data_IF_367843204025
#
_entry.id   IF_367843204025
#
_cell.length_a   1.000
_cell.length_b   1.000
_cell.length_c   1.000
_cell.angle_alpha   90.00
_cell.angle_beta   90.00
_cell.angle_gamma   90.00
#
_symmetry.space_group_name_H-M   'P 1'
#
loop_
_entity.id
_entity.type
_entity.pdbx_description
1 polymer ?
#
# COMPACT_ATOMS: atom_id res chain seq x y z
N UNK A 1 9.59 12.59 -16.87
CA UNK A 1 10.53 13.45 -15.68
C UNK A 1 9.69 12.04 -14.45
N UNK A 2 10.52 11.03 -13.83
CA UNK A 2 10.19 10.41 -12.94
C UNK A 2 9.60 11.40 -11.68
N UNK A 3 8.28 11.37 -11.36
CA UNK A 3 8.04 12.16 -10.19
C UNK A 3 8.62 11.12 -8.92
N UNK A 4 8.97 11.97 -8.02
CA UNK A 4 9.84 11.19 -7.02
C UNK A 4 9.05 10.39 -6.29
N UNK A 5 9.44 9.64 -5.00
CA UNK A 5 8.50 8.96 -4.10
C UNK A 5 7.20 9.36 -4.02
N UNK A 6 5.86 8.76 -4.04
CA UNK A 6 4.72 9.56 -3.25
C UNK A 6 4.53 9.47 -1.92
N UNK A 7 3.81 10.40 -0.93
CA UNK A 7 3.89 10.51 0.03
C UNK A 7 2.40 9.75 0.23
N UNK A 8 2.26 8.38 1.46
CA UNK A 8 1.39 7.88 1.70
C UNK A 8 1.02 7.46 2.86
N UNK A 9 -0.12 7.39 3.34
CA UNK A 9 -0.33 6.98 4.66
C UNK A 9 -1.12 5.74 4.69
N UNK A 10 -1.22 4.84 5.65
CA UNK A 10 -2.10 3.86 5.91
C UNK A 10 -2.88 4.17 6.98
N UNK A 11 -3.62 3.10 7.72
CA UNK A 11 -4.63 3.53 8.67
C UNK A 11 -4.24 4.27 10.16
N UNK A 12 -2.72 3.96 10.31
CA UNK A 12 -2.40 4.67 11.53
C UNK A 12 -1.73 5.69 11.83
N UNK A 13 -1.05 6.08 10.27
CA UNK A 13 -0.51 7.82 9.87
C UNK A 13 -2.05 8.40 9.62
N UNK A 14 -2.82 8.04 8.93
CA UNK A 14 -4.86 8.55 8.85
C UNK A 14 -5.02 8.91 10.35
N UNK A 15 -5.24 8.18 11.00
CA UNK A 15 -5.77 8.15 12.26
C UNK A 15 -5.13 9.19 13.24
N UNK A 16 -3.59 9.25 13.12
CA UNK A 16 -2.31 10.14 13.64
C UNK A 16 -2.51 11.76 13.04
N UNK A 17 -3.36 11.86 11.37
CA UNK A 17 -3.32 13.26 10.93
C UNK A 17 -4.48 13.76 12.25
N UNK A 18 -5.45 13.29 12.57
CA UNK A 18 -6.85 13.39 13.24
C UNK A 18 -6.50 13.48 14.04
N UNK A 19 -5.68 13.09 15.12
CA UNK A 19 -5.50 12.61 16.68
C UNK A 19 -6.74 11.52 16.90
N UNK A 20 -6.92 10.46 16.24
CA UNK A 20 -7.94 9.49 16.31
C UNK A 20 -7.06 8.28 16.70
N UNK A 21 -7.56 7.45 17.22
CA UNK A 21 -7.88 6.15 17.70
C UNK A 21 -7.75 5.11 15.95
N UNK A 22 -6.58 4.41 15.49
CA UNK A 22 -6.73 3.35 14.56
C UNK A 22 -7.99 3.48 13.74
N UNK A 23 -8.89 2.69 14.98
CA UNK A 23 -10.10 1.64 14.96
C UNK A 23 -11.26 3.03 14.45
N UNK A 24 -11.02 4.46 14.65
CA UNK A 24 -12.09 4.95 14.41
C UNK A 24 -12.17 5.28 12.59
N UNK A 25 -10.38 5.21 11.84
CA UNK A 25 -10.46 4.91 10.74
C UNK A 25 -11.70 3.97 9.67
N UNK A 26 -11.24 2.55 10.86
CA UNK A 26 -11.94 1.87 10.21
C UNK A 26 -13.52 1.66 10.56
N UNK A 27 -13.76 2.90 11.33
CA UNK A 27 -15.55 3.13 11.34
C UNK A 27 -15.74 4.08 10.09
N UNK A 28 -14.88 4.60 9.93
CA UNK A 28 -15.58 5.81 9.03
C UNK A 28 -15.50 4.94 7.72
N UNK A 29 -15.07 4.20 6.82
CA UNK A 29 -14.81 3.23 6.67
C UNK A 29 -16.45 1.98 6.30
N UNK A 30 -16.98 1.93 7.69
CA UNK A 30 -18.25 0.76 7.87
C UNK A 30 -19.12 1.63 6.86
N UNK A 31 -20.17 0.77 6.12
CA UNK A 31 -21.06 1.22 5.39
C UNK A 31 -22.51 1.11 6.49
N UNK A 32 -22.24 0.42 7.28
CA UNK A 32 -23.33 -0.26 8.53
C UNK A 32 -23.54 1.41 9.36
N UNK A 33 -22.23 2.18 9.48
CA UNK A 33 -22.48 3.23 10.32
C UNK A 33 -22.65 4.71 9.26
N UNK A 34 -22.98 4.47 8.46
CA UNK A 34 -22.81 5.45 7.09
C UNK A 34 -21.70 5.73 6.82
N UNK A 35 -21.29 5.51 5.98
CA UNK A 35 -19.76 5.57 5.74
C UNK A 35 -19.45 7.10 5.48
N UNK A 36 -18.22 7.34 5.93
CA UNK A 36 -18.47 9.46 5.51
C UNK A 36 -16.66 9.09 5.07
N UNK A 37 -16.00 8.10 5.03
CA UNK A 37 -14.80 7.57 4.39
C UNK A 37 -15.05 6.41 3.04
N UNK A 38 -14.75 6.89 1.59
CA UNK A 38 -15.18 6.36 0.75
C UNK A 38 -14.18 5.34 0.29
N UNK A 39 -14.27 3.90 0.82
CA UNK A 39 -13.26 2.71 0.20
C UNK A 39 -12.38 3.22 -0.83
N UNK A 40 -13.06 3.62 -2.07
CA UNK A 40 -12.30 3.77 -3.49
C UNK A 40 -11.38 5.23 -3.11
N UNK A 41 -11.26 5.65 -2.35
CA UNK A 41 -10.49 6.89 -2.31
C UNK A 41 -8.73 6.13 -1.60
N UNK A 42 -8.73 4.79 -1.89
CA UNK A 42 -7.49 4.26 -0.97
C UNK A 42 -7.00 3.43 -2.46
N UNK A 43 -5.46 3.41 -2.39
CA UNK A 43 -5.26 2.05 -3.41
C UNK A 43 -5.27 0.92 -1.98
N UNK A 44 -5.73 -0.49 -2.90
CA UNK A 44 -5.54 -1.66 -1.93
C UNK A 44 -4.03 -2.40 -2.11
N UNK A 45 -3.47 -2.50 -1.44
CA UNK A 45 -2.01 -3.27 -2.03
C UNK A 45 -2.17 -4.44 -0.42
N UNK A 46 -2.04 -6.05 -1.19
CA UNK A 46 -1.54 -6.82 -0.29
C UNK A 46 -2.45 -7.18 1.06
N UNK A 47 -3.82 -6.73 0.52
CA UNK A 47 -5.28 -6.74 1.31
C UNK A 47 -5.45 -5.55 2.18
N UNK A 48 -4.53 -4.38 2.23
CA UNK A 48 -4.68 -2.98 3.07
C UNK A 48 -4.99 -2.02 2.65
N UNK A 49 -5.39 -0.97 2.85
CA UNK A 49 -5.94 0.11 2.57
C UNK A 49 -4.13 1.59 2.60
N UNK A 50 -4.69 1.74 1.57
CA UNK A 50 -3.32 3.02 1.83
C UNK A 50 -3.85 4.36 0.63
N UNK A 51 -3.58 5.64 1.72
CA UNK A 51 -4.26 6.66 0.90
C UNK A 51 -2.84 7.52 0.45
N UNK A 52 -2.95 8.63 -0.54
CA UNK A 52 -2.14 9.39 -0.90
C UNK A 52 -2.39 10.69 0.50
N UNK A 53 -0.68 10.72 0.45
CA UNK A 53 -0.83 12.11 2.04
C UNK A 53 -2.15 13.19 1.89
N UNK A 54 -1.82 13.74 0.83
CA UNK A 54 -2.69 14.86 0.11
C UNK A 54 -4.52 14.61 0.11
N UNK A 55 -4.49 13.44 -0.04
CA UNK A 55 -6.10 12.79 -0.35
C UNK A 55 -6.34 12.96 1.36
N UNK A 56 -5.50 12.79 2.59
CA UNK A 56 -5.50 11.76 3.61
C UNK A 56 -5.74 13.46 4.66
N UNK A 57 -4.67 14.45 4.07
CA UNK A 57 -4.85 15.36 4.85
C UNK A 57 -5.73 16.58 4.44
N UNK A 58 -6.55 16.31 3.20
CA UNK A 58 -7.68 17.21 2.59
C UNK A 58 -8.83 16.85 3.61
N UNK A 59 -9.22 15.70 3.06
CA UNK A 59 -10.27 14.38 3.55
C UNK A 59 -11.09 15.21 4.93
N UNK A 60 -10.75 15.58 5.91
CA UNK A 60 -11.09 16.14 7.28
C UNK A 60 -12.21 17.50 6.58
N UNK A 61 -11.82 18.40 5.81
CA UNK A 61 -12.61 19.76 5.12
C UNK A 61 -13.71 19.04 4.10
N UNK A 62 -13.79 17.73 3.69
CA UNK A 62 -14.99 17.42 2.68
C UNK A 62 -16.02 17.22 3.67
N UNK A 63 -15.18 16.72 5.13
CA UNK A 63 -16.62 15.61 5.77
C UNK A 63 -17.64 16.91 6.64
N UNK A 64 -18.52 16.51 6.28
CA UNK A 64 -20.11 17.32 7.45
C UNK A 64 -19.83 17.85 8.70
N UNK A 65 -18.76 18.11 9.16
CA UNK A 65 -18.42 17.91 10.79
C UNK A 65 -17.02 17.87 10.28
N UNK A 66 -16.51 19.42 10.05
CA UNK A 66 -14.88 19.74 10.17
C UNK A 66 -14.25 19.03 11.05
N UNK A 67 -13.06 18.83 10.61
CA UNK A 67 -11.89 17.44 10.95
C UNK A 67 -10.45 18.34 11.04
N UNK A 68 -10.20 18.55 11.85
CA UNK A 68 -8.68 20.09 11.64
C UNK A 68 -7.56 18.61 11.59
N UNK A 69 -7.12 18.63 10.26
CA UNK A 69 -6.15 18.32 10.08
C UNK A 69 -4.68 18.79 11.43
N UNK A 70 -3.60 17.47 12.01
CA UNK A 70 -2.13 18.02 12.59
C UNK A 70 -1.45 17.91 11.50
N UNK A 71 -1.16 19.71 11.35
CA UNK A 71 0.12 19.79 10.26
C UNK A 71 1.72 19.38 11.20
N UNK A 72 1.45 18.92 12.38
CA UNK A 72 2.58 18.56 12.91
C UNK A 72 3.20 16.92 12.65
N UNK A 73 1.91 16.33 12.91
CA UNK A 73 2.27 15.00 12.31
C UNK A 73 2.53 15.17 10.92
N UNK A 74 1.41 15.83 10.18
CA UNK A 74 1.88 15.69 8.49
C UNK A 74 2.93 15.79 8.25
N UNK A 75 4.00 16.99 9.06
CA UNK A 75 5.24 17.00 8.43
C UNK A 75 5.79 15.94 9.06
N UNK A 76 5.89 15.50 10.17
CA UNK A 76 6.50 14.07 10.33
C UNK A 76 6.29 13.40 9.70
N UNK A 77 5.47 12.91 9.13
CA UNK A 77 5.14 11.81 7.96
C UNK A 77 5.95 12.03 6.63
N UNK A 78 6.03 13.14 6.11
CA UNK A 78 6.87 13.84 5.42
C UNK A 78 8.23 13.57 5.61
N UNK A 79 8.90 13.88 6.80
CA UNK A 79 9.79 13.72 7.33
C UNK A 79 10.43 12.30 7.41
N UNK A 80 9.77 11.58 7.74
CA UNK A 80 9.73 9.82 7.90
C UNK A 80 9.71 8.89 6.50
N UNK A 81 9.33 9.65 5.65
CA UNK A 81 9.36 9.12 4.33
C UNK A 81 10.40 9.38 3.15
N UNK A 82 11.03 10.70 3.58
CA UNK A 82 12.36 11.64 2.88
C UNK A 82 11.85 12.53 1.59
N UNK A 83 12.79 12.50 0.59
CA UNK A 83 11.86 13.10 -0.52
C UNK A 83 10.99 12.34 -1.18
N UNK A 84 10.02 13.74 -2.05
CA UNK A 84 9.12 12.96 -2.30
C UNK A 84 7.88 14.41 -2.92
N UNK A 85 6.45 13.85 -3.29
CA UNK A 85 5.77 14.52 -3.83
C UNK A 85 4.41 14.44 -3.07
N UNK A 86 3.57 15.09 -2.89
CA UNK A 86 2.27 15.16 -2.37
C UNK A 86 0.97 15.15 -3.41
N UNK A 87 0.57 13.00 -3.67
CA UNK A 87 -0.89 13.34 -4.35
C UNK A 87 -2.24 13.68 -4.02
N UNK A 88 -3.01 14.14 -4.64
CA UNK A 88 -4.01 14.18 -4.23
C UNK A 88 -4.99 13.14 -4.33
N UNK A 89 -4.71 11.85 -5.22
CA UNK A 89 -5.83 11.26 -5.85
C UNK A 89 -4.93 9.84 -6.39
N UNK A 90 -5.58 9.06 -6.11
CA UNK A 90 -5.19 7.43 -5.94
C UNK A 90 -4.60 7.19 -7.24
N UNK A 91 -5.01 7.95 -8.63
CA UNK A 91 -4.74 7.34 -9.84
C UNK A 91 -3.59 8.31 -10.41
N UNK A 92 -2.97 9.43 -9.54
CA UNK A 92 -1.34 9.62 -9.48
C UNK A 92 -0.49 8.92 -9.05
N UNK A 93 -0.61 7.53 -8.58
CA UNK A 93 0.33 7.20 -7.55
C UNK A 93 0.70 6.03 -8.67
N UNK A 94 2.28 6.06 -8.61
CA UNK A 94 3.15 4.62 -9.99
C UNK A 94 2.11 3.38 -8.65
N UNK A 95 2.65 2.25 -9.68
CA UNK A 95 2.09 0.75 -9.12
C UNK A 95 2.95 1.08 -8.40
N UNK A 96 2.41 0.17 -6.96
CA UNK A 96 2.61 -0.10 -5.27
C UNK A 96 2.03 -1.73 -5.41
N UNK A 97 3.53 -2.55 -4.87
CA UNK A 97 3.33 -3.83 -4.15
C UNK A 97 3.73 -3.92 -2.95
N UNK A 98 2.55 -4.88 -2.41
CA UNK A 98 3.31 -5.64 -1.13
C UNK A 98 4.05 -6.63 -1.76
N UNK A 99 3.96 -7.59 -0.22
CA UNK A 99 4.26 -9.08 -0.49
C UNK A 99 3.94 -10.03 -0.91
N UNK A 100 2.11 -9.72 -1.23
CA UNK A 100 1.16 -10.58 -1.98
C UNK A 100 1.35 -10.57 -3.07
N UNK A 101 1.36 -8.99 -3.85
CA UNK A 101 1.88 -8.75 -5.37
C UNK A 101 3.03 -9.33 -5.77
N UNK A 102 4.29 -9.54 -4.80
CA UNK A 102 5.49 -9.83 -5.01
C UNK A 102 5.71 -11.60 -5.14
N UNK A 103 4.84 -12.20 -4.30
CA UNK A 103 5.11 -13.87 -4.77
C UNK A 103 4.40 -13.79 -5.72
N UNK A 104 3.25 -13.71 -6.33
CA UNK A 104 2.67 -13.46 -7.47
C UNK A 104 3.68 -13.33 -8.69
N UNK A 105 4.15 -12.03 -8.43
CA UNK A 105 5.28 -11.67 -9.52
C UNK A 105 6.30 -12.64 -9.96
N UNK A 106 6.86 -13.14 -8.93
CA UNK A 106 7.77 -14.40 -9.39
C UNK A 106 7.26 -15.67 -9.18
N UNK A 107 6.18 -16.04 -9.26
CA UNK A 107 5.76 -17.44 -8.68
C UNK A 107 6.09 -17.99 -7.41
N UNK A 108 6.64 -17.36 -6.27
CA UNK A 108 7.30 -17.96 -5.54
C UNK A 108 6.57 -18.99 -4.77
N UNK A 109 6.92 -19.96 -4.08
CA UNK A 109 6.33 -21.55 -4.13
C UNK A 109 6.29 -21.35 -2.49
N UNK A 110 6.39 -20.59 -1.49
CA UNK A 110 6.04 -20.19 -0.55
C UNK A 110 6.05 -18.71 -0.04
N UNK A 111 5.35 -17.94 0.87
CA UNK A 111 5.24 -16.75 1.36
C UNK A 111 6.79 -16.39 2.37
N UNK A 112 6.81 -18.07 2.84
CA UNK A 112 8.54 -18.04 3.73
C UNK A 112 9.29 -17.30 3.05
N UNK A 113 9.60 -17.85 1.59
CA UNK A 113 10.60 -17.62 0.92
C UNK A 113 11.07 -15.99 0.64
N UNK A 114 9.94 -15.38 0.55
CA UNK A 114 9.99 -13.80 0.17
C UNK A 114 10.47 -13.31 1.34
N UNK A 115 9.51 -13.19 2.92
CA UNK A 115 10.10 -13.24 4.55
C UNK A 115 11.53 -13.21 4.46
N UNK A 116 12.12 -14.81 4.09
CA UNK A 116 13.56 -14.77 3.94
C UNK A 116 14.27 -14.13 4.00
N UNK A 117 14.07 -14.09 2.28
CA UNK A 117 15.14 -12.79 0.99
C UNK A 117 15.01 -11.90 2.00
N UNK A 118 13.67 -11.23 2.19
CA UNK A 118 13.75 -9.27 3.02
C UNK A 118 14.77 -9.50 4.53
N UNK A 119 14.55 -10.47 4.94
CA UNK A 119 15.21 -10.33 6.56
C UNK A 119 16.64 -11.05 6.81
N UNK A 120 17.28 -11.58 5.67
CA UNK A 120 18.42 -11.35 5.19
C UNK A 120 19.18 -10.33 4.48
N UNK A 121 18.33 -9.38 4.31
CA UNK A 121 18.71 -8.55 3.46
C UNK A 121 19.14 -8.49 2.06
N UNK A 122 18.40 -9.50 1.48
CA UNK A 122 18.55 -10.10 -0.08
C UNK A 122 18.11 -9.30 -1.16
N UNK A 123 16.39 -8.95 -0.49
CA UNK A 123 15.76 -8.02 -1.23
C UNK A 123 15.73 -6.69 -1.15
N UNK A 124 15.42 -6.16 -2.02
CA UNK A 124 15.65 -4.54 -2.41
C UNK A 124 15.03 -3.86 -0.88
N UNK A 125 15.65 -2.46 -0.33
CA UNK A 125 14.74 -1.50 0.46
C UNK A 125 13.59 -1.75 0.23
N UNK A 126 12.37 -1.55 1.18
CA UNK A 126 11.40 -1.00 1.25
C UNK A 126 11.09 0.40 0.82
N UNK A 127 9.98 0.62 0.07
CA UNK A 127 9.95 2.44 0.12
C UNK A 127 9.29 3.01 1.42
N UNK A 128 8.08 2.22 1.89
CA UNK A 128 7.45 2.23 2.82
C UNK A 128 7.08 1.33 3.98
N UNK A 129 7.85 1.78 5.05
CA UNK A 129 6.57 0.92 6.36
C UNK A 129 5.82 1.39 6.92
N UNK A 130 4.46 1.01 6.73
CA UNK A 130 3.37 2.25 6.67
C UNK A 130 1.90 1.07 7.23
N UNK A 131 1.72 1.65 8.70
CA UNK A 131 0.79 0.55 9.79
C UNK A 131 1.06 -1.07 9.94
N UNK A 132 2.65 -1.00 9.85
CA UNK A 132 3.20 -2.40 10.03
C UNK A 132 3.93 -2.85 8.71
N UNK A 133 3.58 -2.36 7.71
CA UNK A 133 3.48 -3.22 6.15
C UNK A 133 4.24 -2.35 5.45
N UNK A 134 5.45 -3.68 4.67
CA UNK A 134 6.63 -3.36 4.08
C UNK A 134 5.83 -3.51 2.73
N UNK A 135 6.08 -2.02 2.03
CA UNK A 135 5.85 -1.60 0.92
C UNK A 135 6.67 -1.32 -0.54
N UNK A 136 6.75 -1.88 -1.65
CA UNK A 136 7.70 -1.36 -2.81
C UNK A 136 6.88 -0.31 -3.70
N UNK A 137 7.64 0.44 -4.79
CA UNK A 137 7.40 0.70 -6.16
C UNK A 137 7.54 -0.34 -6.39
N UNK A 138 6.19 -0.86 -7.91
CA UNK A 138 7.16 -1.91 -8.84
C UNK A 138 7.73 -1.89 -9.30
N UNK A 139 8.79 -0.56 -9.69
CA UNK A 139 9.79 -0.31 -10.60
C UNK A 139 11.28 -0.63 -9.55
N UNK A 140 11.04 -0.44 -8.38
CA UNK A 140 12.44 -0.76 -7.56
C UNK A 140 12.44 -2.14 -7.20
N UNK A 141 11.02 -3.02 -7.30
CA UNK A 141 11.23 -4.41 -7.21
C UNK A 141 11.79 -5.00 -8.47
N UNK A 142 11.34 -4.76 -9.74
CA UNK A 142 11.85 -4.49 -11.19
C UNK A 142 13.29 -4.36 -11.29
N UNK A 143 13.57 -3.67 -10.73
CA UNK A 143 15.26 -2.97 -10.96
C UNK A 143 15.89 -4.01 -10.29
N UNK A 144 16.08 -4.14 -8.87
CA UNK A 144 16.59 -5.51 -8.42
C UNK A 144 16.60 -6.93 -8.92
N UNK A 145 15.98 -6.96 -9.89
CA UNK A 145 15.53 -8.67 -10.30
C UNK A 145 17.27 -9.37 -10.87
N UNK A 146 17.97 -8.38 -11.59
CA UNK A 146 19.13 -8.63 -11.76
C UNK A 146 19.93 -9.47 -10.38
N UNK A 147 20.03 -8.26 -9.61
CA UNK A 147 20.91 -9.13 -8.24
C UNK A 147 20.26 -10.16 -7.40
N UNK A 148 18.91 -10.14 -7.49
CA UNK A 148 18.04 -11.19 -7.06
C UNK A 148 18.11 -12.70 -7.67
N UNK A 149 18.23 -12.37 -8.70
CA UNK A 149 18.69 -13.64 -9.41
C UNK A 149 19.87 -14.79 -9.69
N UNK A 150 21.17 -13.19 -9.32
CA UNK A 150 22.47 -13.76 -8.56
C UNK A 150 22.77 -14.27 -7.18
N UNK A 151 21.65 -13.98 -6.66
CA UNK A 151 21.92 -13.88 -4.98
C UNK A 151 20.94 -15.13 -4.50
N UNK A 152 20.36 -15.88 -4.91
CA UNK A 152 19.45 -16.70 -4.89
C UNK A 152 19.17 -17.83 -5.64
N UNK A 153 20.10 -18.08 -6.96
CA UNK A 153 19.67 -19.36 -7.78
C UNK A 153 18.86 -20.53 -7.78
N UNK A 154 18.38 -20.57 -6.17
CA UNK A 154 16.91 -21.73 -6.07
C UNK A 154 15.78 -21.03 -5.57
N UNK A 155 15.34 -20.11 -6.29
CA UNK A 155 14.15 -19.65 -6.03
C UNK A 155 13.61 -19.22 -7.48
N UNK A 156 12.56 -18.95 -8.31
CA UNK A 156 12.46 -18.68 -9.08
C UNK A 156 12.01 -17.09 -9.40
N UNK A 157 13.50 -16.01 -9.26
CA UNK A 157 13.32 -14.69 -9.51
C UNK A 157 13.37 -14.29 -10.96
N UNK A 158 11.98 -15.04 -11.79
CA UNK A 158 11.66 -14.95 -13.16
C UNK A 158 10.50 -14.10 -13.25
N UNK A 159 10.46 -12.73 -13.75
CA UNK A 159 9.14 -12.48 -13.86
C UNK A 159 8.11 -12.52 -14.43
N UNK A 160 6.53 -12.23 -14.30
CA UNK A 160 5.71 -12.83 -14.60
C UNK A 160 5.09 -11.10 -15.33
N UNK A 161 5.66 -11.11 -16.49
CA UNK A 161 5.24 -10.09 -17.34
C UNK A 161 3.74 -9.65 -17.36
N UNK A 162 3.14 -10.96 -17.36
CA UNK A 162 1.23 -10.76 -17.63
C UNK A 162 0.95 -9.81 -16.03
N UNK A 163 1.22 -10.13 -14.93
CA UNK A 163 1.33 -9.15 -13.58
C UNK A 163 1.98 -8.05 -13.59
N UNK A 164 3.03 -7.72 -14.18
CA UNK A 164 3.95 -6.40 -14.24
C UNK A 164 2.72 -5.81 -15.44
N UNK A 165 2.27 -6.20 -15.92
CA UNK A 165 0.81 -5.56 -16.65
C UNK A 165 -0.20 -5.21 -16.31
N UNK A 166 -0.85 -5.80 -15.85
CA UNK A 166 -1.68 -6.12 -14.69
C UNK A 166 -1.65 -4.86 -13.27
N UNK A 167 -0.59 -5.06 -13.03
CA UNK A 167 0.04 -3.92 -12.18
C UNK A 167 0.22 -2.76 -12.26
N UNK A 168 0.60 -2.59 -13.31
CA UNK A 168 0.98 -1.28 -14.27
C UNK A 168 -0.15 -0.30 -14.84
N UNK A 169 -1.37 -1.40 -15.14
CA UNK A 169 -2.75 -0.87 -15.86
C UNK A 169 -3.75 -1.15 -14.59
N UNK A 170 -3.13 -0.97 -13.27
CA UNK A 170 -4.05 -1.08 -12.37
C UNK A 170 -5.55 -1.79 -12.31
N UNK A 171 -5.19 -2.98 -13.19
CA UNK A 171 -6.03 -4.08 -13.20
C UNK A 171 -5.68 -5.35 -12.80
N UNK A 172 -4.81 -5.34 -11.92
CA UNK A 172 -4.10 -6.82 -11.24
C UNK A 172 -5.63 -7.05 -10.48
N UNK A 173 -5.93 -8.44 -10.22
CA UNK A 173 -7.46 -9.28 -9.55
C UNK A 173 -7.03 -10.00 -8.78
N UNK A 174 -5.36 -10.49 -8.35
CA UNK A 174 -4.93 -11.63 -7.65
C UNK A 174 -4.87 -11.46 -6.44
N UNK A 175 -4.22 -12.42 -5.80
CA UNK A 175 -3.99 -12.19 -3.78
C UNK A 175 -3.55 -11.00 -3.81
N UNK A 176 -4.36 -10.12 -3.02
CA UNK A 176 -4.00 -8.51 -2.38
C UNK A 176 -4.70 -7.94 -2.62
N UNK A 177 -5.18 -7.75 -4.04
CA UNK A 177 -6.00 -6.77 -4.89
C UNK A 177 -7.45 -6.53 -4.10
N UNK A 178 -7.86 -7.52 -2.68
CA UNK A 178 -8.89 -6.89 -2.22
C UNK A 178 -8.60 -7.05 -0.29
N UNK A 179 -9.25 -6.08 -0.08
CA UNK A 179 -9.64 -5.91 1.46
C UNK A 179 -10.57 -7.06 1.98
N UNK A 180 -10.17 -8.54 2.30
CA UNK A 180 -10.62 -9.28 2.74
C UNK A 180 -11.93 -9.40 3.99
N UNK A 181 -12.73 -9.21 4.40
CA UNK A 181 -13.36 -9.12 5.30
C UNK A 181 -13.37 -10.77 6.04
N UNK A 182 -12.76 -10.33 7.54
CA UNK A 182 -12.29 -11.44 8.78
C UNK A 182 -14.32 -11.51 9.60
N UNK A 183 -15.07 -12.49 9.23
CA UNK A 183 -15.91 -12.33 9.95
C UNK A 183 -17.53 -12.77 9.18
N UNK A 184 -18.58 -13.10 10.14
CA UNK A 184 -19.88 -12.65 9.73
C UNK A 184 -21.07 -12.53 8.46
N UNK A 185 -20.40 -11.73 7.57
CA UNK A 185 -20.49 -11.06 6.41
C UNK A 185 -19.93 -11.48 5.50
N UNK A 186 -18.82 -12.34 5.33
CA UNK A 186 -18.52 -13.15 4.06
C UNK A 186 -19.75 -13.93 3.57
N UNK A 187 -20.60 -13.31 3.19
CA UNK A 187 -21.22 -13.65 2.07
C UNK A 187 -20.60 -14.78 0.89
N UNK A 188 -20.77 -15.61 1.19
CA UNK A 188 -20.10 -17.37 0.37
C UNK A 188 -20.44 -16.74 -1.19
N UNK A 189 -19.66 -16.47 -1.49
CA UNK A 189 -19.34 -16.91 -2.91
C UNK A 189 -19.60 -17.90 -3.20
N UNK A 190 -21.10 -17.98 -4.53
CA UNK A 190 -21.53 -19.07 -4.91
C UNK A 190 -20.68 -19.64 -6.09
#
# INVERSE_FOLDING_TARGET
MSRGKPYLVGHQEFAALYRVDPKQVAQWLSPSRGSVLDPETAIVVSGVRYWPLGFAAGWGATTARFRQVDLGVKARIIAEQGEGWEPGLGDELPPIVGQQEIIELFHLPAQGNLATTIATGRFPEHDWLLSGSMLWMLDTVLDAVPKLRESARSLPWDVDEQVVAALRDGTYDGPGSRVLTRGRHARKAL
#
